data_IF_820210557672
#
_entry.id   IF_820210557672
#
_cell.length_a   1.000
_cell.length_b   1.000
_cell.length_c   1.000
_cell.angle_alpha   90.00
_cell.angle_beta   90.00
_cell.angle_gamma   90.00
#
_symmetry.space_group_name_H-M   'P 1'
#
loop_
_entity.id
_entity.type
_entity.pdbx_description
1 polymer ?
#
# COMPACT_ATOMS: atom_id res chain seq x y z
N UNK A 1 40.72 13.35 -3.48
CA UNK A 1 39.56 13.06 -2.65
C UNK A 1 38.34 13.59 -3.03
N UNK A 2 37.67 13.42 -3.61
CA UNK A 2 36.22 12.86 -4.03
C UNK A 2 35.43 12.54 -3.05
N UNK A 3 34.84 13.21 -2.29
CA UNK A 3 33.89 13.43 -1.31
C UNK A 3 32.60 13.40 -1.90
N UNK A 4 32.21 11.71 -2.62
CA UNK A 4 30.53 12.00 -2.90
C UNK A 4 30.18 11.93 -1.68
N UNK A 5 29.84 12.97 -0.96
CA UNK A 5 28.96 13.17 0.04
C UNK A 5 27.73 14.49 0.07
N UNK A 6 27.16 14.00 -1.28
CA UNK A 6 25.77 14.35 -1.28
C UNK A 6 24.80 13.09 -0.29
N UNK A 7 24.68 13.60 0.50
CA UNK A 7 23.05 12.88 0.91
C UNK A 7 21.87 13.40 -0.15
N UNK A 8 21.67 12.52 -0.61
CA UNK A 8 20.63 12.79 -1.99
C UNK A 8 19.34 13.03 -0.40
N UNK A 9 18.89 13.97 -0.18
CA UNK A 9 17.43 14.16 -0.04
C UNK A 9 16.85 13.68 -0.59
N UNK A 10 16.03 12.50 -0.62
CA UNK A 10 15.12 11.77 -0.63
C UNK A 10 13.94 12.80 -0.88
N UNK A 11 13.70 13.80 -1.12
CA UNK A 11 12.42 14.98 -1.28
C UNK A 11 11.53 13.83 -1.34
N UNK A 12 10.70 13.42 -0.34
CA UNK A 12 9.66 13.23 0.02
C UNK A 12 8.57 13.58 -0.73
N UNK A 13 8.66 13.43 -1.75
CA UNK A 13 7.32 14.06 -2.63
C UNK A 13 6.02 13.43 -1.74
N UNK A 14 5.12 14.55 -1.49
CA UNK A 14 4.01 14.35 -1.30
C UNK A 14 2.63 15.01 -1.89
N UNK A 15 3.33 15.19 -3.22
CA UNK A 15 2.29 15.86 -4.19
C UNK A 15 2.62 15.98 -5.65
N UNK A 16 1.99 16.14 -6.71
CA UNK A 16 2.32 15.75 -8.18
C UNK A 16 1.96 16.42 -8.18
N UNK A 17 2.62 17.83 -9.18
CA UNK A 17 2.43 19.42 -10.28
C UNK A 17 2.58 19.03 -11.29
N UNK A 18 1.65 19.63 -12.15
CA UNK A 18 1.46 19.59 -13.35
C UNK A 18 2.85 19.93 -14.00
N UNK A 19 3.79 19.34 -14.85
CA UNK A 19 4.92 20.21 -15.51
C UNK A 19 4.89 20.66 -16.88
N UNK A 20 3.81 20.23 -17.04
CA UNK A 20 3.41 21.08 -18.77
C UNK A 20 2.18 21.62 -18.80
N UNK A 21 1.58 22.26 -19.32
CA UNK A 21 0.10 22.62 -19.53
C UNK A 21 -0.62 21.35 -20.57
N UNK A 22 -2.10 21.41 -20.42
CA UNK A 22 -2.45 20.59 -21.30
C UNK A 22 -3.69 19.77 -20.62
N UNK A 23 -4.61 18.50 -21.25
CA UNK A 23 -5.93 18.33 -20.11
C UNK A 23 -5.03 16.81 -19.82
N UNK A 24 -5.50 16.66 -18.28
CA UNK A 24 -5.41 15.37 -17.89
C UNK A 24 -6.62 14.28 -18.46
N UNK A 25 -6.09 13.13 -18.54
CA UNK A 25 -6.58 11.63 -18.68
C UNK A 25 -6.03 10.77 -17.99
N UNK A 26 -7.12 10.25 -17.14
CA UNK A 26 -7.18 9.14 -16.23
C UNK A 26 -7.05 7.65 -16.76
N UNK A 27 -5.84 6.91 -16.34
CA UNK A 27 -5.53 5.78 -16.89
C UNK A 27 -5.78 4.53 -15.70
N UNK A 28 -6.50 3.55 -15.87
CA UNK A 28 -6.55 2.19 -14.82
C UNK A 28 -6.67 2.95 -13.64
N UNK A 29 -7.33 4.54 -13.12
CA UNK A 29 -7.18 5.36 -12.11
C UNK A 29 -8.44 5.09 -11.56
N UNK A 30 -8.79 4.47 -10.47
CA UNK A 30 -10.41 3.94 -9.74
C UNK A 30 -9.84 4.86 -8.63
N UNK A 31 -11.26 5.66 -8.24
CA UNK A 31 -11.38 6.89 -7.05
C UNK A 31 -12.52 6.63 -6.48
N UNK A 32 -12.75 6.56 -5.29
CA UNK A 32 -13.92 6.77 -4.25
C UNK A 32 -13.36 8.07 -3.62
N UNK A 33 -14.93 8.55 -3.45
CA UNK A 33 -15.40 9.59 -2.95
C UNK A 33 -15.64 9.48 -1.37
N UNK A 34 -14.67 9.86 -0.56
CA UNK A 34 -14.77 9.47 0.94
C UNK A 34 -15.37 10.40 1.60
N UNK A 35 -16.10 10.13 2.80
CA UNK A 35 -16.96 10.70 3.68
C UNK A 35 -16.83 12.19 4.04
N UNK A 36 -15.49 12.90 3.20
CA UNK A 36 -15.32 14.89 3.42
C UNK A 36 -15.32 15.09 2.13
N UNK A 37 -15.69 14.29 1.39
CA UNK A 37 -15.56 14.76 -0.14
C UNK A 37 -14.65 14.72 -1.07
N UNK A 38 -13.15 14.03 -0.72
CA UNK A 38 -12.05 13.93 -0.96
C UNK A 38 -11.71 12.30 -2.08
N UNK A 39 -11.54 12.84 -3.13
CA UNK A 39 -11.27 11.59 -4.31
C UNK A 39 -10.29 11.15 -3.99
N UNK A 40 -9.97 10.20 -3.58
CA UNK A 40 -9.00 8.75 -2.91
C UNK A 40 -8.59 7.42 -4.17
N UNK A 41 -7.72 7.62 -4.22
CA UNK A 41 -7.40 6.38 -5.35
C UNK A 41 -7.32 5.45 -4.76
N UNK A 42 -7.81 4.60 -5.31
CA UNK A 42 -7.69 2.95 -4.53
C UNK A 42 -7.24 1.57 -5.96
N UNK A 43 -6.80 2.55 -6.94
CA UNK A 43 -5.70 1.43 -7.86
C UNK A 43 -4.76 2.00 -7.14
N UNK A 44 -3.71 0.59 -7.82
CA UNK A 44 -2.17 0.88 -7.26
C UNK A 44 -1.28 0.66 -8.73
N UNK A 45 -2.04 0.07 -9.71
CA UNK A 45 -1.45 0.96 -11.18
C UNK A 45 -1.91 1.88 -11.57
N UNK A 46 -2.66 3.18 -11.40
CA UNK A 46 -3.40 4.17 -11.58
C UNK A 46 -2.33 5.29 -12.17
N UNK A 47 -2.54 6.10 -13.32
CA UNK A 47 -1.75 6.77 -13.90
C UNK A 47 -2.38 8.05 -14.34
N UNK A 48 -1.59 9.06 -14.55
CA UNK A 48 -2.36 10.27 -14.85
C UNK A 48 -1.75 10.47 -16.10
N UNK A 49 -1.91 10.67 -17.40
CA UNK A 49 -1.34 11.30 -18.44
C UNK A 49 -1.71 12.67 -18.73
N UNK A 50 -0.86 13.77 -19.15
CA UNK A 50 -0.54 15.05 -19.30
C UNK A 50 -0.65 14.87 -21.21
N UNK A 51 -2.32 15.50 -21.36
CA UNK A 51 -1.92 15.22 -22.99
C UNK A 51 -2.25 16.74 -23.77
N UNK A 52 -1.41 17.18 -24.66
CA UNK A 52 -2.36 18.10 -25.69
C UNK A 52 -3.54 17.71 -26.84
N UNK A 53 -4.03 18.92 -27.36
CA UNK A 53 -5.07 19.14 -28.11
C UNK A 53 -4.79 18.25 -28.95
N UNK A 54 -3.73 17.59 -29.60
CA UNK A 54 -3.73 16.62 -30.90
C UNK A 54 -3.58 15.02 -29.92
N UNK A 55 -3.84 15.08 -29.03
CA UNK A 55 -4.01 13.91 -27.92
C UNK A 55 -2.19 12.76 -27.80
N UNK A 56 -1.16 13.89 -28.13
CA UNK A 56 -0.21 13.56 -27.84
C UNK A 56 -0.13 12.99 -26.16
N UNK A 57 0.70 12.33 -26.05
CA UNK A 57 1.40 12.64 -24.46
C UNK A 57 1.94 13.78 -24.30
N UNK A 58 2.51 14.18 -22.91
CA UNK A 58 3.46 15.28 -23.12
C UNK A 58 3.98 14.44 -21.63
N UNK A 59 3.16 14.13 -20.44
CA UNK A 59 4.10 13.44 -19.24
C UNK A 59 2.78 12.52 -19.17
N UNK A 60 3.42 11.45 -18.15
CA UNK A 60 2.92 10.35 -17.37
C UNK A 60 3.64 10.11 -16.22
N UNK A 61 1.96 10.15 -15.19
CA UNK A 61 2.67 9.88 -14.02
C UNK A 61 2.01 9.54 -13.53
N UNK A 62 2.59 8.35 -12.30
CA UNK A 62 1.86 7.54 -11.75
C UNK A 62 1.57 7.78 -9.85
N UNK A 63 0.15 7.28 -10.24
CA UNK A 63 -0.56 7.86 -8.78
C UNK A 63 -0.68 6.68 -7.81
N UNK A 64 0.42 7.56 -6.02
CA UNK A 64 0.19 6.26 -5.59
C UNK A 64 -1.08 5.49 -4.75
N UNK A 65 -1.65 4.63 -4.64
CA UNK A 65 -2.59 4.17 -3.85
C UNK A 65 -3.01 5.45 -2.48
N UNK A 66 -4.14 5.33 -2.38
CA UNK A 66 -4.65 6.13 -1.17
C UNK A 66 -4.37 8.44 -1.46
N UNK A 67 -3.94 8.42 -2.30
CA UNK A 67 -3.73 9.45 -2.76
C UNK A 67 -4.97 10.01 -2.80
N UNK A 68 -5.14 11.71 -2.85
CA UNK A 68 -6.41 12.72 -3.16
C UNK A 68 -5.84 13.10 -4.42
N UNK A 69 -6.92 13.21 -5.24
CA UNK A 69 -6.47 13.87 -6.81
C UNK A 69 -7.50 15.02 -6.59
N UNK A 70 -6.77 16.08 -7.13
CA UNK A 70 -7.38 17.28 -7.08
C UNK A 70 -8.07 18.08 -7.94
N UNK A 71 -8.41 17.16 -9.43
CA UNK A 71 -8.47 17.34 -10.81
C UNK A 71 -9.38 16.82 -10.88
N UNK A 72 -10.12 16.31 -12.32
CA UNK A 72 -11.14 16.41 -13.08
C UNK A 72 -10.54 15.16 -13.79
N UNK A 73 -11.04 13.95 -14.88
CA UNK A 73 -10.83 13.50 -15.82
C UNK A 73 -10.79 14.52 -16.93
N UNK A 74 -10.61 14.87 -17.97
CA UNK A 74 -10.29 15.82 -19.06
C UNK A 74 -10.17 17.41 -18.60
N UNK A 75 -9.81 17.65 -17.73
CA UNK A 75 -9.44 19.08 -16.79
C UNK A 75 -8.33 19.69 -17.85
N UNK A 76 -8.61 20.39 -17.82
CA UNK A 76 -7.31 21.77 -18.71
C UNK A 76 -6.92 22.31 -16.97
N UNK A 77 -5.24 21.48 -17.28
CA UNK A 77 -4.49 21.94 -16.10
C UNK A 77 -3.30 22.95 -17.52
N UNK A 78 -2.39 24.31 -16.16
CA UNK A 78 -1.69 24.74 -16.62
C UNK A 78 -0.33 24.12 -15.75
N UNK A 79 1.02 24.75 -16.10
CA UNK A 79 1.86 24.15 -15.69
C UNK A 79 2.28 24.46 -13.83
N UNK A 80 2.61 24.05 -13.08
CA UNK A 80 2.27 24.29 -11.33
C UNK A 80 1.15 24.01 -11.04
N UNK A 81 0.35 23.08 -11.25
CA UNK A 81 -1.21 23.27 -11.10
C UNK A 81 -1.09 21.99 -10.51
N UNK A 82 -1.75 21.53 -9.21
CA UNK A 82 -1.35 20.26 -8.24
C UNK A 82 -2.27 19.47 -8.91
N UNK A 83 -2.05 18.72 -9.46
CA UNK A 83 -3.24 17.33 -9.55
C UNK A 83 -3.68 16.03 -8.26
N UNK A 84 -2.36 15.79 -7.41
CA UNK A 84 -2.63 14.74 -6.41
C UNK A 84 -1.97 15.26 -5.16
N UNK A 85 -2.06 14.51 -4.06
CA UNK A 85 -1.32 15.02 -2.97
C UNK A 85 -1.44 13.88 -1.92
N UNK A 86 -0.47 13.25 -0.98
CA UNK A 86 -0.44 12.11 -0.87
C UNK A 86 0.44 12.52 0.98
N UNK A 87 0.20 11.51 1.77
CA UNK A 87 1.29 11.13 3.14
C UNK A 87 2.49 10.76 2.53
N UNK A 88 3.38 10.95 2.19
CA UNK A 88 4.66 9.82 1.87
C UNK A 88 5.18 8.72 2.89
N UNK A 89 5.28 9.36 4.56
CA UNK A 89 4.82 8.67 5.59
C UNK A 89 4.32 7.68 6.53
N UNK A 90 2.63 7.34 5.53
CA UNK A 90 1.93 6.19 6.07
C UNK A 90 1.83 5.70 4.77
N UNK A 91 1.10 4.48 4.87
CA UNK A 91 0.19 3.85 3.96
C UNK A 91 -0.89 3.92 4.60
N UNK A 92 -2.20 4.27 4.09
CA UNK A 92 -3.56 3.75 4.60
C UNK A 92 -4.00 2.61 4.16
N UNK A 93 -5.09 2.24 4.90
CA UNK A 93 -5.88 1.07 4.46
C UNK A 93 -7.19 0.98 4.40
N UNK A 94 -7.87 1.42 3.36
CA UNK A 94 -8.59 2.03 2.67
C UNK A 94 -9.95 1.18 2.86
N UNK A 95 -11.11 1.65 3.30
CA UNK A 95 -12.66 0.42 2.79
C UNK A 95 -12.72 0.74 1.78
N UNK A 96 -12.72 -0.38 0.10
CA UNK A 96 -13.98 -0.15 -0.48
C UNK A 96 -15.25 -0.39 -0.65
N UNK A 97 -15.77 -0.81 0.44
CA UNK A 97 -17.46 -0.99 0.47
C UNK A 97 -17.60 -0.28 1.65
N UNK A 98 -18.87 -0.06 2.02
CA UNK A 98 -19.29 0.45 3.19
C UNK A 98 -19.60 -0.53 4.24
N UNK A 99 -19.63 -0.54 5.63
CA UNK A 99 -20.37 -1.72 6.76
C UNK A 99 -19.85 -1.89 8.05
N UNK A 100 -19.96 -2.71 8.25
CA UNK A 100 -19.60 -3.05 10.02
C UNK A 100 -17.86 -3.33 10.35
N UNK A 101 -17.29 -2.91 11.00
CA UNK A 101 -15.89 -3.09 11.24
C UNK A 101 -16.05 -4.43 12.08
N UNK A 102 -15.43 -5.45 11.93
CA UNK A 102 -15.33 -6.48 12.91
C UNK A 102 -13.49 -6.91 13.50
N UNK A 103 -12.73 -6.86 14.38
CA UNK A 103 -11.73 -6.88 14.47
C UNK A 103 -11.22 -8.28 14.59
N UNK A 104 -9.97 -9.08 14.20
CA UNK A 104 -10.19 -10.84 14.36
C UNK A 104 -8.62 -10.65 14.32
N UNK A 105 -8.03 -11.52 15.78
CA UNK A 105 -7.01 -11.77 16.29
C UNK A 105 -6.26 -10.18 16.37
N UNK A 106 -6.62 -9.44 16.90
CA UNK A 106 -6.49 -8.28 17.07
C UNK A 106 -6.81 -8.14 18.83
N UNK A 107 -6.14 -8.81 19.67
CA UNK A 107 -6.18 -8.97 21.56
C UNK A 107 -5.34 -8.17 21.94
N UNK A 108 -5.86 -7.42 22.99
CA UNK A 108 -4.85 -6.42 23.77
C UNK A 108 -4.17 -7.22 25.05
N UNK A 109 -2.68 -6.71 24.61
CA UNK A 109 -1.50 -7.11 25.28
C UNK A 109 -0.52 -8.22 24.39
N UNK A 110 -1.39 -8.77 23.14
CA UNK A 110 -0.86 -9.59 22.44
C UNK A 110 -0.70 -9.18 21.29
N UNK A 111 -1.45 -8.84 20.37
CA UNK A 111 -1.50 -8.10 18.86
C UNK A 111 -1.71 -6.91 18.60
N UNK A 112 -2.18 -6.36 19.63
CA UNK A 112 -2.22 -4.84 20.23
C UNK A 112 -2.12 -4.46 21.45
N UNK A 113 -1.42 -2.73 21.14
CA UNK A 113 -0.32 -2.52 22.13
C UNK A 113 -0.89 -1.04 22.10
N UNK A 114 -1.83 -0.44 22.73
CA UNK A 114 -2.07 0.94 23.20
C UNK A 114 -0.51 2.19 23.39
N UNK A 115 -0.28 3.00 22.67
CA UNK A 115 0.78 3.31 23.09
C UNK A 115 0.49 5.01 22.87
N UNK A 116 0.81 5.79 24.11
CA UNK A 116 0.82 7.39 23.66
C UNK A 116 1.54 8.25 22.73
N UNK A 117 1.37 8.49 21.44
CA UNK A 117 2.30 9.47 21.20
C UNK A 117 2.52 10.76 22.04
N UNK A 118 4.28 10.74 22.39
CA UNK A 118 4.66 11.79 22.71
C UNK A 118 4.76 13.09 22.32
N UNK A 119 4.57 13.33 21.03
CA UNK A 119 4.39 14.63 20.89
C UNK A 119 2.86 15.23 20.54
N UNK A 120 1.70 14.04 20.24
CA UNK A 120 0.44 14.78 20.03
C UNK A 120 -0.29 14.45 21.49
N UNK A 121 0.43 13.31 22.25
CA UNK A 121 -0.21 13.19 23.51
C UNK A 121 -1.42 11.92 23.58
N UNK A 122 -1.47 11.84 22.81
CA UNK A 122 -2.73 11.08 22.36
C UNK A 122 -2.29 9.54 21.61
N UNK A 123 -3.60 8.83 22.78
CA UNK A 123 -3.22 7.08 22.58
C UNK A 123 -3.85 6.57 21.12
N UNK A 124 -2.92 5.68 20.78
CA UNK A 124 -3.16 5.21 19.61
C UNK A 124 -2.59 3.54 19.74
N UNK A 125 -3.43 3.17 19.25
CA UNK A 125 -3.56 1.30 19.12
C UNK A 125 -2.87 0.85 18.01
N UNK A 126 -1.56 0.52 18.19
CA UNK A 126 -0.63 -0.31 17.60
C UNK A 126 -0.47 -1.74 17.59
N UNK A 127 -0.55 -2.42 15.83
CA UNK A 127 -0.61 -3.81 16.07
C UNK A 127 1.03 -4.24 16.16
N UNK A 128 1.04 -5.05 16.81
CA UNK A 128 2.35 -5.51 17.24
C UNK A 128 2.61 -7.04 16.89
N UNK A 129 3.67 -7.49 16.50
CA UNK A 129 4.40 -8.82 15.95
C UNK A 129 3.93 -9.61 17.43
N UNK A 130 3.15 -11.19 17.00
CA UNK A 130 3.04 -11.25 18.57
C UNK A 130 3.69 -12.99 17.91
N UNK A 131 4.48 -13.31 18.38
CA UNK A 131 5.81 -14.38 18.83
C UNK A 131 5.16 -14.97 19.88
N UNK A 132 4.23 -16.50 19.76
CA UNK A 132 4.46 -17.16 21.20
C UNK A 132 5.67 -17.77 21.75
N UNK A 133 6.14 -17.21 22.43
CA UNK A 133 7.32 -17.83 23.30
C UNK A 133 6.75 -19.11 23.72
N UNK A 134 7.39 -20.35 23.21
CA UNK A 134 7.22 -21.78 23.50
C UNK A 134 7.06 -22.66 22.08
N UNK A 135 7.86 -23.63 22.48
CA UNK A 135 6.82 -24.76 21.61
C UNK A 135 5.71 -25.26 21.40
N UNK A 136 4.68 -24.60 21.84
CA UNK A 136 3.57 -24.44 21.81
C UNK A 136 2.81 -24.05 20.11
N UNK A 137 2.65 -24.82 19.74
CA UNK A 137 2.17 -24.70 18.28
C UNK A 137 0.64 -24.52 18.15
N UNK A 138 0.22 -23.62 18.68
CA UNK A 138 -1.17 -23.51 19.01
C UNK A 138 -2.39 -21.93 18.48
N UNK A 139 -1.12 -20.83 18.66
CA UNK A 139 -1.69 -19.86 18.09
C UNK A 139 -0.94 -18.75 17.08
N UNK A 140 -0.91 -18.79 15.29
CA UNK A 140 -0.54 -18.32 14.75
C UNK A 140 -2.11 -16.99 14.77
N UNK A 141 -1.74 -16.33 15.72
CA UNK A 141 -2.65 -15.33 15.38
C UNK A 141 -2.44 -14.31 13.92
N UNK A 142 -3.51 -14.01 13.44
CA UNK A 142 -3.40 -13.12 12.45
C UNK A 142 -3.89 -11.72 12.75
N UNK A 143 -3.93 -10.40 12.99
CA UNK A 143 -4.40 -9.32 13.22
C UNK A 143 -5.14 -8.92 11.70
N UNK A 144 -5.94 -8.89 11.95
CA UNK A 144 -7.29 -8.65 10.53
C UNK A 144 -7.97 -7.74 10.96
N UNK A 145 -8.47 -7.03 10.40
CA UNK A 145 -10.32 -6.21 10.17
C UNK A 145 -11.09 -6.98 8.98
N UNK A 146 -12.11 -7.43 9.28
CA UNK A 146 -13.08 -7.68 8.90
C UNK A 146 -14.35 -6.80 8.47
N UNK A 147 -14.49 -6.29 7.74
CA UNK A 147 -15.90 -5.55 6.94
C UNK A 147 -16.97 -6.34 6.80
N UNK A 148 -18.30 -6.12 7.38
CA UNK A 148 -19.54 -6.95 7.24
C UNK A 148 -20.13 -6.14 6.58
N UNK A 149 -20.97 -6.73 5.73
CA UNK A 149 -22.16 -6.36 4.65
C UNK A 149 -23.32 -7.00 6.06
N UNK A 150 -24.22 -6.03 6.01
CA UNK A 150 -25.45 -6.48 6.38
C UNK A 150 -26.49 -7.31 5.73
N UNK A 151 -25.79 -7.18 4.43
CA UNK A 151 -26.70 -7.76 3.26
C UNK A 151 -26.13 -9.05 2.53
N UNK A 152 -25.19 -9.04 2.57
CA UNK A 152 -23.83 -9.95 1.88
C UNK A 152 -22.87 -10.94 3.03
N UNK A 153 -22.77 -10.84 4.45
CA UNK A 153 -21.93 -10.71 5.85
C UNK A 153 -20.51 -10.50 5.34
N UNK A 154 -19.61 -11.35 4.84
CA UNK A 154 -18.18 -10.77 5.17
C UNK A 154 -17.80 -10.14 4.02
N UNK A 155 -17.78 -9.08 3.44
CA UNK A 155 -17.47 -8.13 2.47
C UNK A 155 -16.16 -8.11 1.94
N UNK A 156 -14.94 -7.78 2.69
CA UNK A 156 -13.46 -7.59 2.99
C UNK A 156 -13.09 -7.98 3.95
N UNK A 157 -11.93 -8.31 3.94
CA UNK A 157 -10.94 -8.97 5.35
C UNK A 157 -9.37 -7.71 4.68
N UNK A 158 -9.12 -6.92 5.68
CA UNK A 158 -7.76 -6.22 5.14
C UNK A 158 -7.05 -6.86 6.51
N UNK A 159 -6.01 -7.58 5.89
CA UNK A 159 -4.76 -8.20 6.45
C UNK A 159 -3.83 -7.02 7.02
N UNK A 160 -3.32 -6.84 8.79
CA UNK A 160 -2.82 -5.90 9.20
C UNK A 160 -1.42 -6.06 9.23
N UNK A 161 -0.63 -5.38 9.17
CA UNK A 161 1.37 -5.71 9.21
C UNK A 161 1.15 -5.12 10.15
N UNK A 162 2.30 -5.58 11.57
CA UNK A 162 2.78 -4.90 12.67
C UNK A 162 3.46 -3.76 12.42
N UNK A 163 3.19 -2.86 12.96
CA UNK A 163 3.10 -1.54 13.07
C UNK A 163 2.05 -0.61 12.39
N UNK A 164 0.77 -1.23 12.04
CA UNK A 164 0.07 -0.74 11.53
C UNK A 164 -0.79 0.01 12.75
N UNK A 165 -0.78 1.17 12.53
CA UNK A 165 -1.89 2.39 13.62
C UNK A 165 -3.25 2.12 13.00
N UNK A 166 -4.05 1.57 14.36
CA UNK A 166 -5.85 1.56 13.66
C UNK A 166 -6.63 3.18 13.82
N UNK A 167 -7.32 3.25 13.08
CA UNK A 167 -7.96 4.41 12.65
C UNK A 167 -9.44 4.39 13.22
N UNK A 168 -10.37 2.90 13.46
CA UNK A 168 -10.98 2.74 13.88
C UNK A 168 -11.68 1.90 14.58
N UNK A 169 -12.77 1.86 15.43
CA UNK A 169 -13.07 0.65 16.44
C UNK A 169 -13.86 -0.29 16.31
N UNK A 170 -13.81 -1.74 16.56
CA UNK A 170 -14.46 -2.75 16.73
C UNK A 170 -16.17 -1.99 16.53
N UNK A 171 -16.73 -2.81 15.68
CA UNK A 171 -18.29 -2.58 15.47
C UNK A 171 -18.24 -1.30 14.96
N UNK A 172 -17.61 -0.69 14.09
CA UNK A 172 -17.84 1.30 13.87
C UNK A 172 -18.20 0.70 12.75
N UNK A 173 -18.95 1.52 12.42
CA UNK A 173 -19.81 1.94 10.81
C UNK A 173 -18.79 2.59 10.35
N UNK A 174 -18.62 1.90 8.60
CA UNK A 174 -17.61 2.76 7.90
C UNK A 174 -18.32 2.63 6.00
N UNK A 175 -18.19 4.15 5.89
CA UNK A 175 -18.08 4.03 4.39
C UNK A 175 -16.98 3.62 3.42
N UNK A 176 -17.48 3.34 2.68
CA UNK A 176 -16.19 3.31 1.38
C UNK A 176 -15.10 4.50 1.37
N UNK A 177 -13.94 4.39 1.07
CA UNK A 177 -13.04 5.61 1.07
C UNK A 177 -12.38 5.64 2.42
N UNK A 178 -13.08 5.35 3.70
CA UNK A 178 -12.57 5.29 4.87
C UNK A 178 -11.47 4.66 5.11
N UNK A 179 -10.58 5.60 5.71
CA UNK A 179 -9.31 5.23 6.61
C UNK A 179 -9.50 4.06 7.54
N UNK A 180 -9.30 2.60 7.73
CA UNK A 180 -9.59 1.98 8.77
C UNK A 180 -8.42 1.52 9.77
N UNK A 181 -7.25 2.07 8.94
CA UNK A 181 -5.64 1.75 9.64
C UNK A 181 -4.33 2.48 8.49
N UNK A 182 -3.75 2.76 9.01
CA UNK A 182 -2.37 3.35 8.70
C UNK A 182 -0.90 2.68 9.18
N UNK A 183 -0.24 2.33 8.84
CA UNK A 183 1.09 1.64 8.44
C UNK A 183 2.33 2.58 7.97
N UNK A 184 2.75 2.61 8.88
CA UNK A 184 4.31 3.68 8.70
C UNK A 184 5.20 2.88 7.42
N UNK A 185 5.48 3.96 6.73
CA UNK A 185 6.10 3.40 5.62
C UNK A 185 7.60 3.31 6.30
N UNK A 186 8.34 2.30 6.02
CA UNK A 186 9.82 1.94 7.02
C UNK A 186 10.15 3.48 5.47
N UNK A 187 10.96 4.19 6.26
CA UNK A 187 11.75 5.46 5.27
C UNK A 187 12.74 4.44 4.81
N UNK A 188 13.45 4.27 4.23
CA UNK A 188 14.76 3.68 3.51
C UNK A 188 16.37 4.12 4.43
N UNK A 189 16.02 4.93 5.74
CA UNK A 189 17.01 5.36 6.37
C UNK A 189 17.77 4.25 6.94
N UNK A 190 18.07 3.10 6.63
CA UNK A 190 19.38 2.44 6.79
C UNK A 190 19.56 1.20 6.14
N UNK A 191 19.12 1.00 4.91
CA UNK A 191 19.93 0.09 4.23
C UNK A 191 21.05 0.41 3.39
N UNK A 192 22.41 0.02 3.90
CA UNK A 192 23.37 0.24 2.83
C UNK A 192 23.48 -0.39 1.88
N UNK A 193 22.85 0.38 1.07
CA UNK A 193 22.37 0.18 -0.33
C UNK A 193 24.20 -0.53 -0.57
N UNK A 194 24.72 -1.88 -0.94
CA UNK A 194 26.41 -2.49 -1.03
C UNK A 194 26.54 -1.35 -2.81
N UNK A 195 27.79 -0.27 -2.54
CA UNK A 195 27.99 0.50 -3.39
C UNK A 195 29.73 -0.18 -3.96
N UNK A 196 30.05 0.95 -4.92
CA UNK A 196 31.47 0.79 -5.30
C UNK A 196 31.63 -0.87 -6.19
N UNK A 197 32.59 -0.95 -6.25
CA UNK A 197 33.31 -2.45 -7.05
C UNK A 197 31.91 -3.17 -6.41
N UNK A 198 32.07 -4.01 -5.82
CA UNK A 198 30.83 -4.92 -5.61
C UNK A 198 29.51 -4.80 -6.25
N UNK A 199 28.79 -3.76 -6.19
CA UNK A 199 27.80 -3.26 -7.16
C UNK A 199 28.00 -2.99 -7.90
N UNK A 200 28.90 -2.95 -9.12
CA UNK A 200 29.46 -2.86 -10.33
C UNK A 200 29.44 -4.00 -11.13
N UNK A 201 30.49 -5.37 -9.93
CA UNK A 201 30.12 -6.65 -10.32
C UNK A 201 29.06 -6.88 -10.77
N UNK A 202 27.70 -7.20 -9.31
CA UNK A 202 26.63 -7.19 -9.07
C UNK A 202 26.18 -7.03 -10.48
N UNK A 203 26.41 -5.62 -11.45
CA UNK A 203 25.34 -5.27 -12.26
C UNK A 203 25.95 -5.79 -13.61
N UNK A 204 26.98 -5.42 -13.97
CA UNK A 204 27.69 -6.28 -14.98
C UNK A 204 27.70 -8.20 -15.06
N UNK A 205 27.46 -8.27 -13.63
CA UNK A 205 27.14 -9.87 -14.33
C UNK A 205 25.92 -10.75 -14.06
N UNK A 206 25.06 -10.03 -13.69
CA UNK A 206 23.89 -9.96 -13.78
C UNK A 206 23.25 -10.61 -12.51
N UNK A 207 23.79 -10.42 -11.70
CA UNK A 207 23.84 -11.52 -10.25
C UNK A 207 22.49 -11.18 -9.69
N UNK A 208 21.98 -11.66 -9.00
CA UNK A 208 20.40 -11.97 -8.45
C UNK A 208 20.86 -11.33 -7.45
N UNK A 209 19.99 -9.98 -6.49
CA UNK A 209 20.97 -8.96 -5.38
C UNK A 209 19.88 -9.95 -4.49
N UNK A 210 20.82 -9.92 -2.87
CA UNK A 210 20.55 -10.85 -2.05
C UNK A 210 18.85 -10.48 -1.18
N UNK A 211 18.60 -9.31 -1.35
CA UNK A 211 17.07 -8.98 -0.67
C UNK A 211 16.41 -8.11 -2.09
N UNK A 212 15.69 -8.94 -3.33
CA UNK A 212 14.59 -8.34 -3.71
C UNK A 212 13.45 -8.35 -3.32
N UNK A 213 12.49 -7.65 -4.19
CA UNK A 213 10.92 -7.44 -4.02
C UNK A 213 10.37 -8.62 -4.72
N UNK A 214 9.49 -9.41 -4.34
CA UNK A 214 8.76 -10.71 -5.17
C UNK A 214 7.60 -9.44 -6.17
N UNK A 215 7.33 -10.27 -7.40
CA UNK A 215 7.03 -8.76 -8.54
C UNK A 215 6.06 -9.87 -9.27
N UNK A 216 4.84 -9.71 -9.22
CA UNK A 216 3.60 -10.20 -10.36
C UNK A 216 4.49 -10.83 -11.75
N UNK A 217 4.26 -11.83 -11.95
CA UNK A 217 4.80 -12.40 -13.59
C UNK A 217 3.66 -12.34 -14.53
N UNK A 218 2.52 -12.15 -13.75
CA UNK A 218 1.09 -12.60 -14.37
C UNK A 218 0.15 -11.32 -14.21
N UNK A 219 -1.01 -10.50 -14.67
CA UNK A 219 -1.53 -9.88 -14.19
C UNK A 219 -2.94 -10.54 -13.65
N UNK A 220 -3.56 -9.85 -12.68
CA UNK A 220 -5.01 -10.96 -11.88
C UNK A 220 -5.17 -10.09 -10.74
N UNK A 221 -6.16 -11.05 -10.29
CA UNK A 221 -6.33 -10.43 -8.86
C UNK A 221 -5.92 -11.03 -7.61
N UNK A 222 -5.18 -10.49 -6.63
CA UNK A 222 -4.71 -11.24 -5.89
C UNK A 222 -5.82 -11.93 -5.09
N UNK A 223 -5.24 -13.69 -4.55
CA UNK A 223 -6.04 -14.00 -3.78
C UNK A 223 -4.73 -14.53 -2.18
N UNK A 224 -5.17 -14.11 -1.13
CA UNK A 224 -4.35 -15.52 0.27
C UNK A 224 -4.95 -16.61 0.04
N UNK A 225 -3.86 -17.53 -0.29
CA UNK A 225 -3.60 -18.88 0.25
C UNK A 225 -3.52 -19.24 1.96
N UNK A 226 -3.34 -20.60 2.43
CA UNK A 226 -2.77 -20.83 3.45
C UNK A 226 -1.54 -21.13 3.31
N UNK A 227 -0.74 -20.43 4.68
CA UNK A 227 0.42 -20.43 4.93
C UNK A 227 0.96 -21.98 4.69
N UNK A 228 2.29 -21.61 4.23
CA UNK A 228 3.16 -23.04 4.35
C UNK A 228 4.77 -22.87 5.07
N UNK A 229 4.60 -23.43 6.24
CA UNK A 229 5.58 -23.70 7.01
C UNK A 229 5.51 -21.43 7.57
N UNK A 230 6.82 -21.11 7.54
CA UNK A 230 7.65 -19.63 7.62
C UNK A 230 6.92 -18.82 6.32
N UNK A 231 6.47 -19.45 5.04
CA UNK A 231 6.24 -18.66 3.97
C UNK A 231 4.28 -18.47 4.16
N UNK A 232 4.36 -17.31 3.54
CA UNK A 232 2.80 -16.82 3.64
C UNK A 232 2.61 -17.55 1.97
N UNK A 233 1.69 -18.08 1.21
CA UNK A 233 1.32 -18.23 -0.17
C UNK A 233 0.08 -17.43 -0.46
N UNK A 234 0.62 -16.28 -1.64
CA UNK A 234 -0.17 -15.51 -2.33
C UNK A 234 -0.18 -15.67 -4.22
N UNK A 235 -1.30 -15.84 -4.11
CA UNK A 235 -1.81 -16.45 -5.79
C UNK A 235 -1.90 -15.28 -6.34
N UNK A 236 -1.82 -15.20 -7.82
CA UNK A 236 -2.76 -14.50 -8.46
C UNK A 236 -3.87 -15.00 -9.62
N UNK A 237 -4.78 -14.80 -9.46
CA UNK A 237 -5.78 -15.30 -10.46
C UNK A 237 -5.96 -14.72 -11.96
N UNK A 238 -5.24 -15.06 -12.83
CA UNK A 238 -5.57 -14.69 -14.16
C UNK A 238 -7.15 -14.06 -14.50
N UNK A 239 -7.49 -12.89 -15.16
CA UNK A 239 -8.80 -12.83 -15.52
C UNK A 239 -9.22 -13.64 -16.72
N UNK A 240 -8.15 -14.37 -17.82
CA UNK A 240 -8.20 -15.08 -18.52
C UNK A 240 -8.99 -16.44 -17.55
N UNK A 241 -9.59 -16.43 -16.92
CA UNK A 241 -9.46 -18.06 -15.90
C UNK A 241 -8.76 -18.62 -16.36
N UNK A 242 -7.19 -18.47 -16.22
CA UNK A 242 -5.89 -19.82 -16.14
C UNK A 242 -5.33 -20.02 -14.84
N UNK A 243 -4.82 -20.82 -14.55
CA UNK A 243 -4.29 -21.46 -13.27
C UNK A 243 -3.71 -20.52 -12.62
N UNK A 244 -4.11 -19.98 -10.80
CA UNK A 244 -4.13 -18.94 -9.95
C UNK A 244 -1.87 -19.57 -10.11
N UNK A 245 -1.25 -18.48 -10.62
CA UNK A 245 0.42 -17.90 -10.27
C UNK A 245 0.75 -18.31 -8.63
N UNK A 246 1.62 -19.12 -8.20
CA UNK A 246 1.43 -18.76 -6.75
C UNK A 246 3.02 -18.60 -6.02
N UNK A 247 2.68 -17.81 -5.29
CA UNK A 247 4.03 -16.89 -4.66
C UNK A 247 3.77 -17.10 -3.02
N UNK A 248 5.84 -17.88 -2.85
CA UNK A 248 5.92 -18.14 -1.48
C UNK A 248 6.66 -16.96 -1.01
N UNK A 249 5.89 -15.97 -0.29
CA UNK A 249 6.79 -14.87 0.70
C UNK A 249 6.75 -15.18 2.00
N UNK A 250 8.28 -14.36 2.24
CA UNK A 250 8.33 -14.62 3.57
C UNK A 250 7.78 -14.38 4.80
N UNK A 251 7.41 -14.80 5.52
CA UNK A 251 6.41 -13.79 7.14
C UNK A 251 7.23 -12.53 7.40
N UNK A 252 8.73 -12.39 7.30
CA UNK A 252 9.61 -11.20 7.24
C UNK A 252 9.29 -10.23 6.76
N UNK A 253 8.74 -10.64 5.15
CA UNK A 253 8.50 -9.43 4.28
C UNK A 253 6.83 -8.55 4.29
N UNK A 254 7.11 -7.10 4.18
CA UNK A 254 6.39 -6.55 3.93
C UNK A 254 5.21 -7.13 2.60
N UNK A 255 3.98 -7.21 2.98
CA UNK A 255 2.67 -7.15 1.83
C UNK A 255 2.04 -5.68 1.89
N UNK A 256 2.92 -5.67 0.39
CA UNK A 256 1.98 -4.02 -0.29
C UNK A 256 1.06 -4.29 -0.80
N UNK A 257 0.07 -5.30 -0.83
CA UNK A 257 -1.46 -6.09 -2.02
C UNK A 257 -2.30 -6.25 -0.56
N UNK A 258 -3.44 -6.20 -0.87
CA UNK A 258 -4.44 -6.64 -0.30
C UNK A 258 -5.12 -7.71 -1.50
N UNK A 259 -6.07 -8.43 -0.49
CA UNK A 259 -6.43 -9.90 -0.71
C UNK A 259 -7.48 -9.12 -2.10
N UNK A 260 -7.80 -9.46 -2.98
CA UNK A 260 -8.62 -8.57 -4.17
C UNK A 260 -8.33 -7.78 -4.99
N UNK A 261 -6.84 -7.22 -4.51
CA UNK A 261 -6.41 -6.06 -4.97
C UNK A 261 -5.83 -6.86 -6.75
N UNK A 262 -6.05 -5.62 -7.97
CA UNK A 262 -5.46 -6.08 -9.24
C UNK A 262 -4.09 -5.53 -9.21
N UNK A 263 -3.09 -6.50 -9.68
CA UNK A 263 -1.81 -6.39 -10.06
C UNK A 263 -1.79 -6.50 -11.52
N UNK A 264 -0.98 -5.54 -11.96
CA UNK A 264 -0.28 -5.82 -13.57
C UNK A 264 0.52 -6.30 -13.44
#
# INVERSE_FOLDING_TARGET
>A
TFHIGGAAQLNEQSNLEAAVDGTVEFRDLRIIEDQRGRRVVLSRSGEVAIVDMDGRELAVHKIPYGANVLCDDGHIISAGDRIAEWDPFTMPVITENPGTIRFQDLIEGKTLTEVTDEATGIAQRVVTEYRAAGRSKKEDLRPRITLLDDASGEAARYMLAPGAVLSVDDGAEVKAGDVVARVARESAKTRDITGGLPRVAELFEARKPKENAIIAKVSGRVVFGKDYKAKRKIGIQPEDGGEVVEYLVPKSKVIDVQEGDYVK
#
